data_IF_021434242645
#
_entry.id   IF_021434242645
#
_cell.length_a   1.000
_cell.length_b   1.000
_cell.length_c   1.000
_cell.angle_alpha   90.00
_cell.angle_beta   90.00
_cell.angle_gamma   90.00
#
_symmetry.space_group_name_H-M   'P 1'
#
loop_
_entity.id
_entity.type
_entity.pdbx_description
1 polymer ?
#
# COMPACT_ATOMS: atom_id res chain seq x y z
N UNK A 1 -0.42 0.01 17.43
CA UNK A 1 -1.12 0.78 16.59
C UNK A 1 -0.77 2.60 16.58
N UNK A 2 0.38 2.69 16.25
CA UNK A 2 0.60 4.12 15.70
C UNK A 2 0.06 4.42 14.35
N UNK A 3 -0.30 5.56 14.74
CA UNK A 3 -1.44 6.68 13.90
C UNK A 3 -0.99 7.70 13.67
N UNK A 4 0.66 7.68 13.38
CA UNK A 4 0.92 9.07 12.71
C UNK A 4 1.33 9.76 11.31
N UNK A 5 1.00 10.40 11.11
CA UNK A 5 0.76 10.95 9.64
C UNK A 5 1.84 11.49 9.47
N UNK A 6 2.75 11.01 8.13
CA UNK A 6 4.34 12.45 8.02
C UNK A 6 3.44 12.85 6.90
N UNK A 7 3.90 14.60 6.70
CA UNK A 7 3.49 15.04 5.41
C UNK A 7 4.54 15.16 4.63
N UNK A 8 4.23 14.33 3.67
CA UNK A 8 5.20 14.88 2.44
C UNK A 8 6.15 16.04 1.64
N UNK A 9 7.01 16.24 1.61
CA UNK A 9 8.00 17.33 1.34
C UNK A 9 7.19 17.15 -0.28
N UNK A 10 6.41 18.15 -0.50
CA UNK A 10 6.21 18.35 -2.19
C UNK A 10 6.99 18.83 -2.74
N UNK A 11 8.07 19.70 -2.19
CA UNK A 11 8.93 20.13 -3.19
C UNK A 11 10.23 19.80 -3.38
N UNK A 12 10.46 18.79 -2.58
CA UNK A 12 11.66 17.72 -2.78
C UNK A 12 11.18 16.25 -3.40
N UNK A 13 10.02 15.94 -3.32
CA UNK A 13 9.92 14.84 -3.34
C UNK A 13 10.13 14.87 -4.98
N UNK A 14 11.12 13.61 -5.60
CA UNK A 14 11.34 13.19 -7.14
C UNK A 14 9.62 13.10 -7.45
N UNK A 15 8.90 12.56 -7.40
CA UNK A 15 7.52 12.19 -7.73
C UNK A 15 6.74 12.97 -8.06
N UNK A 16 6.72 13.95 -7.69
CA UNK A 16 5.95 15.10 -7.69
C UNK A 16 5.05 15.44 -9.16
N UNK A 17 6.02 15.24 -9.78
CA UNK A 17 5.16 15.82 -11.38
C UNK A 17 5.08 14.73 -12.08
N UNK A 18 5.11 12.99 -11.72
CA UNK A 18 4.20 12.12 -12.17
C UNK A 18 2.94 11.91 -11.48
N UNK A 19 3.01 12.36 -10.25
CA UNK A 19 1.79 12.20 -9.18
C UNK A 19 0.86 13.13 -9.99
N UNK A 20 1.47 14.56 -10.10
CA UNK A 20 0.43 15.79 -10.72
C UNK A 20 0.28 15.29 -12.43
N UNK A 21 0.72 14.52 -13.27
CA UNK A 21 0.42 13.87 -14.56
C UNK A 21 -0.62 13.26 -14.20
N UNK A 22 -0.94 11.89 -13.55
CA UNK A 22 -1.48 11.29 -13.08
C UNK A 22 -2.81 11.34 -12.54
N UNK A 23 -3.12 12.44 -11.60
CA UNK A 23 -3.61 12.94 -10.60
C UNK A 23 -4.79 13.87 -11.43
N UNK A 24 -4.05 14.64 -11.82
CA UNK A 24 -4.63 16.60 -12.19
C UNK A 24 -4.51 16.30 -13.90
N UNK A 25 -3.71 15.60 -14.29
CA UNK A 25 -3.44 16.29 -16.14
C UNK A 25 -4.13 14.91 -17.07
N UNK A 26 -4.16 13.78 -16.62
CA UNK A 26 -4.50 12.47 -17.07
C UNK A 26 -5.26 11.29 -16.12
N UNK A 27 -6.07 11.71 -15.26
CA UNK A 27 -6.63 10.49 -14.05
C UNK A 27 -6.46 9.47 -15.11
N UNK A 28 -6.10 8.51 -14.75
CA UNK A 28 -5.48 7.09 -14.59
C UNK A 28 -4.89 5.67 -14.25
N UNK A 29 -6.03 5.12 -13.67
CA UNK A 29 -5.28 3.64 -13.08
C UNK A 29 -5.25 2.44 -13.92
N UNK A 30 -4.40 1.91 -13.65
CA UNK A 30 -4.04 0.61 -14.24
C UNK A 30 -4.57 -0.77 -13.54
N UNK A 31 -4.48 -1.75 -13.94
CA UNK A 31 -5.05 -3.23 -13.18
C UNK A 31 -3.97 -4.17 -13.62
N UNK A 32 -3.14 -4.79 -12.80
CA UNK A 32 -2.06 -5.60 -12.54
C UNK A 32 -2.64 -7.37 -12.23
N UNK A 33 -2.76 -8.14 -13.48
CA UNK A 33 -3.12 -9.23 -12.87
C UNK A 33 -2.02 -10.49 -13.17
N UNK A 34 -1.55 -10.90 -12.12
CA UNK A 34 -0.07 -11.95 -11.99
C UNK A 34 -0.83 -13.35 -11.50
N UNK A 35 -0.36 -14.41 -11.99
CA UNK A 35 -0.49 -15.80 -11.43
C UNK A 35 0.64 -15.89 -10.46
N UNK A 36 0.76 -16.17 -9.03
CA UNK A 36 1.56 -15.81 -7.96
C UNK A 36 1.30 -17.77 -7.22
N UNK A 37 2.60 -18.54 -6.76
CA UNK A 37 2.69 -19.66 -6.81
C UNK A 37 2.15 -19.34 -5.09
N UNK A 38 1.49 -19.88 -4.77
CA UNK A 38 1.35 -19.82 -3.10
C UNK A 38 1.31 -21.62 -2.92
N UNK A 39 2.03 -22.06 -3.42
CA UNK A 39 1.87 -23.69 -3.28
C UNK A 39 2.70 -23.91 -1.31
N UNK A 40 3.61 -22.85 -1.20
CA UNK A 40 4.52 -23.32 -0.04
C UNK A 40 3.76 -22.62 1.02
N UNK A 41 3.30 -21.28 0.90
CA UNK A 41 2.56 -20.61 1.67
C UNK A 41 1.20 -21.68 2.62
N UNK A 42 0.34 -21.92 1.82
CA UNK A 42 -0.57 -23.00 1.54
C UNK A 42 -0.37 -24.33 2.49
N UNK A 43 0.56 -24.95 2.44
CA UNK A 43 1.36 -26.44 2.83
C UNK A 43 1.68 -25.61 4.55
N UNK A 44 2.41 -24.44 4.58
CA UNK A 44 2.53 -24.02 6.37
C UNK A 44 1.38 -23.34 6.91
N UNK A 45 0.55 -23.15 6.44
CA UNK A 45 -0.33 -22.47 6.88
C UNK A 45 -1.43 -23.75 7.24
N UNK A 46 -1.77 -24.53 6.14
CA UNK A 46 -2.18 -25.87 6.99
C UNK A 46 -1.54 -26.69 7.74
N UNK A 47 0.00 -26.71 7.95
CA UNK A 47 0.34 -27.34 8.91
C UNK A 47 0.17 -26.94 10.09
N UNK A 48 0.14 -25.49 9.89
CA UNK A 48 -0.21 -24.87 11.46
C UNK A 48 -1.68 -25.02 12.10
N UNK A 49 -2.70 -25.49 11.02
CA UNK A 49 -4.03 -25.78 11.55
C UNK A 49 -4.76 -24.20 10.99
N UNK A 50 -4.10 -23.42 10.99
CA UNK A 50 -4.72 -21.87 10.02
C UNK A 50 -5.46 -22.04 8.88
N UNK A 51 -6.46 -20.69 9.10
CA UNK A 51 -7.43 -21.09 7.90
C UNK A 51 -6.89 -19.98 7.06
N UNK A 52 -6.78 -20.22 5.80
CA UNK A 52 -6.39 -19.70 4.39
C UNK A 52 -6.50 -18.20 3.95
N UNK A 53 -7.94 -17.68 4.56
CA UNK A 53 -8.29 -16.63 4.26
C UNK A 53 -7.62 -15.29 5.50
N UNK A 54 -7.61 -15.55 6.45
CA UNK A 54 -6.86 -14.74 7.71
C UNK A 54 -5.65 -14.69 7.66
N UNK A 55 -5.23 -15.89 7.48
CA UNK A 55 -3.24 -15.74 7.06
C UNK A 55 -2.69 -14.98 5.80
N UNK A 56 -3.77 -14.99 4.73
CA UNK A 56 -2.83 -14.05 3.29
C UNK A 56 -4.11 -13.09 3.63
N UNK A 57 -4.53 -12.59 4.24
CA UNK A 57 -5.33 -11.08 4.24
C UNK A 57 -4.33 -10.36 5.26
N UNK A 58 -3.69 -11.22 6.29
CA UNK A 58 -2.54 -10.58 7.24
C UNK A 58 -0.67 -10.41 6.78
N UNK A 59 -0.65 -11.18 5.67
CA UNK A 59 0.09 -11.01 4.96
C UNK A 59 0.31 -10.23 4.14
N UNK A 60 -0.86 -9.63 2.63
CA UNK A 60 -0.88 -8.50 2.31
C UNK A 60 -1.29 -7.14 2.98
N UNK A 61 -1.69 -7.51 4.02
CA UNK A 61 -2.00 -6.05 4.79
C UNK A 61 -0.52 -5.65 5.59
N UNK A 62 0.22 -6.89 6.33
CA UNK A 62 2.00 -6.75 6.62
C UNK A 62 2.60 -6.09 5.34
N UNK A 63 2.27 -6.15 4.48
CA UNK A 63 3.80 -6.01 2.96
C UNK A 63 3.39 -4.92 2.64
N UNK A 64 2.14 -4.52 2.42
CA UNK A 64 1.61 -2.92 2.34
C UNK A 64 2.58 -2.09 3.31
N UNK A 65 2.26 -2.77 3.85
CA UNK A 65 2.84 -1.77 5.66
C UNK A 65 4.08 -1.38 5.47
N UNK A 66 5.00 -2.54 5.10
CA UNK A 66 6.28 -2.62 5.27
C UNK A 66 6.79 -1.42 4.18
N UNK A 67 6.07 -2.16 2.83
CA UNK A 67 6.73 -1.41 1.41
C UNK A 67 6.68 0.52 1.65
N UNK A 68 6.13 1.07 2.92
CA UNK A 68 6.33 2.60 2.49
C UNK A 68 5.43 3.19 1.81
N UNK A 69 5.46 2.93 0.48
CA UNK A 69 5.00 3.82 -1.26
C UNK A 69 3.57 3.16 -0.81
N UNK A 70 2.55 2.22 -0.48
CA UNK A 70 1.56 2.17 -0.97
C UNK A 70 0.14 3.30 0.36
N UNK A 71 0.60 3.72 1.08
CA UNK A 71 -0.02 4.82 2.09
C UNK A 71 -0.01 6.14 1.99
N UNK A 72 0.10 6.30 0.55
CA UNK A 72 0.14 7.90 0.25
C UNK A 72 -1.81 8.08 0.51
N UNK A 73 -2.12 8.94 1.44
CA UNK A 73 -3.73 9.08 1.43
C UNK A 73 -3.85 10.68 0.77
N UNK A 74 -4.40 11.34 -0.01
CA UNK A 74 -4.90 12.28 -0.17
C UNK A 74 -5.71 12.81 1.01
N UNK A 75 -5.45 13.74 2.00
CA UNK A 75 -6.38 13.88 2.86
C UNK A 75 -7.12 15.20 2.30
N UNK A 76 -8.35 14.85 2.17
CA UNK A 76 -9.21 15.55 0.94
C UNK A 76 -9.95 16.72 1.97
N UNK A 77 -9.36 16.77 3.21
CA UNK A 77 -9.61 18.03 4.48
C UNK A 77 -8.32 18.81 3.71
N UNK A 78 -7.05 18.51 3.88
CA UNK A 78 -5.98 18.79 3.91
C UNK A 78 -4.94 20.07 2.37
N UNK A 79 -6.16 19.53 1.42
CA UNK A 79 -5.25 19.32 0.29
C UNK A 79 -4.14 19.49 -0.32
N UNK A 80 -3.49 18.68 0.77
CA UNK A 80 -2.19 18.15 0.73
C UNK A 80 -1.88 16.76 0.83
N UNK A 81 -0.82 16.18 -0.36
CA UNK A 81 -0.72 14.44 0.25
C UNK A 81 -0.01 14.16 1.45
N UNK A 82 -0.27 13.37 2.23
CA UNK A 82 0.45 12.71 3.17
C UNK A 82 0.36 11.16 3.06
N UNK A 83 1.83 10.72 3.55
CA UNK A 83 1.76 9.48 4.34
C UNK A 83 1.45 8.73 5.27
N UNK A 84 0.72 7.81 5.54
CA UNK A 84 0.36 6.95 6.66
C UNK A 84 1.65 5.89 6.65
N UNK A 85 1.90 5.63 8.08
CA UNK A 85 2.55 4.88 8.57
C UNK A 85 2.23 4.22 9.69
N UNK A 86 1.90 2.94 9.44
CA UNK A 86 1.11 2.20 10.88
C UNK A 86 2.26 0.86 10.95
N UNK A 87 2.32 1.21 12.40
CA UNK A 87 3.49 0.27 12.81
C UNK A 87 2.74 0.03 14.32
#
# INVERSE_FOLDING_TARGET
MNTQLHPIDFENWDRRQYFYYFTEMLPTGFNLNIEIDITKAHQKIKAAGKKFFPAYLYLTAKLITEQGGADVLLDRLSDQPQTFSIV
#
